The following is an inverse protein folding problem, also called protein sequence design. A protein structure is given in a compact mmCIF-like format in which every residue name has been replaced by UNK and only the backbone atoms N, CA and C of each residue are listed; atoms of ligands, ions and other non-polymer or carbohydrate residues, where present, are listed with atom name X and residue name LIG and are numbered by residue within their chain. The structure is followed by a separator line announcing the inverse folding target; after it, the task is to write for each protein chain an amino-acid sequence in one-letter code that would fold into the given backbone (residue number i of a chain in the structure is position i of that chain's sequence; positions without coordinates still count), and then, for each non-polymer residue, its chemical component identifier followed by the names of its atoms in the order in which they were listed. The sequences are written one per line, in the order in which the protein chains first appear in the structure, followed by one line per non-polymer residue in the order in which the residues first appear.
data_IF_682205368641
#
_entry.id   IF_682205368641
#
_cell.length_a   1.000
_cell.length_b   1.000
_cell.length_c   1.000
_cell.angle_alpha   90.00
_cell.angle_beta   90.00
_cell.angle_gamma   90.00
#
_symmetry.space_group_name_H-M   'P 1'
#
loop_
_entity.id
_entity.type
_entity.pdbx_description
1 polymer ?
#
# COMPACT_ATOMS: atom_id res chain seq x y z
N UNK A 1 -9.62 23.10 2.23
CA UNK A 1 -8.22 22.57 1.53
C UNK A 1 -8.79 20.83 1.48
N UNK A 2 -8.16 20.34 0.51
CA UNK A 2 -9.20 19.20 -0.12
C UNK A 2 -7.51 18.07 -0.18
N UNK A 3 -7.19 16.81 0.37
CA UNK A 3 -6.39 16.00 0.10
C UNK A 3 -6.93 15.36 -1.13
N UNK A 4 -5.94 15.50 -2.25
CA UNK A 4 -6.24 14.63 -3.48
C UNK A 4 -5.35 13.44 -3.72
N UNK A 5 -4.15 13.74 -3.25
CA UNK A 5 -3.09 12.75 -2.77
C UNK A 5 -2.86 12.83 -1.20
N UNK A 6 -2.25 11.19 -1.42
CA UNK A 6 -1.34 10.73 -0.22
C UNK A 6 -0.46 9.85 -0.24
N UNK A 7 0.48 10.02 0.12
CA UNK A 7 2.41 9.19 -0.29
C UNK A 7 2.59 8.51 1.11
N UNK A 8 2.36 7.35 1.46
CA UNK A 8 3.27 6.52 2.47
C UNK A 8 4.59 6.18 2.47
N UNK A 9 5.34 5.66 3.43
CA UNK A 9 6.32 4.85 3.15
C UNK A 9 5.88 3.93 4.41
N UNK A 10 6.19 2.13 4.08
CA UNK A 10 5.72 1.55 5.56
C UNK A 10 7.48 0.59 5.46
N UNK A 11 7.76 0.74 6.20
CA UNK A 11 8.88 -0.24 6.24
C UNK A 11 8.30 -1.89 6.92
N UNK A 12 8.82 -2.41 5.99
CA UNK A 12 8.50 -4.01 6.24
C UNK A 12 9.55 -5.33 6.35
N UNK A 13 9.47 -6.03 6.99
CA UNK A 13 10.35 -6.97 7.04
C UNK A 13 11.04 -8.31 5.77
N UNK A 14 9.33 -8.53 5.66
CA UNK A 14 9.49 -9.68 4.70
C UNK A 14 7.96 -9.40 3.54
N UNK A 15 8.56 -8.44 2.48
CA UNK A 15 7.80 -8.27 1.33
C UNK A 15 7.28 -9.85 0.57
N UNK A 16 7.32 -10.53 0.19
CA UNK A 16 6.80 -11.88 -0.32
C UNK A 16 5.38 -12.26 0.88
N UNK A 17 5.84 -12.11 1.97
CA UNK A 17 4.64 -12.58 2.73
C UNK A 17 3.61 -11.55 2.68
N UNK A 18 4.25 -10.06 2.58
CA UNK A 18 2.76 -9.21 2.27
C UNK A 18 2.18 -8.57 1.16
N UNK A 19 3.08 -9.46 -0.32
CA UNK A 19 2.84 -9.58 -1.24
C UNK A 19 1.31 -10.61 -1.49
N UNK A 20 1.69 -11.76 -0.76
CA UNK A 20 0.13 -13.29 -0.81
C UNK A 20 -0.80 -12.91 0.10
N UNK A 21 -0.46 -11.71 0.64
CA UNK A 21 -2.11 -11.09 1.72
C UNK A 21 -2.27 -10.23 1.28
N UNK A 22 -1.78 -9.35 0.28
CA UNK A 22 -2.35 -8.28 -0.55
C UNK A 22 -3.01 -9.05 -1.44
N UNK A 23 -2.63 -10.04 -2.29
CA UNK A 23 -3.56 -10.79 -3.43
C UNK A 23 -4.64 -11.18 -2.67
N UNK A 24 -4.32 -12.11 -1.29
CA UNK A 24 -5.70 -12.57 -0.66
C UNK A 24 -6.68 -11.65 -0.54
N UNK A 25 -6.43 -10.27 -0.63
CA UNK A 25 -6.98 -9.45 0.14
C UNK A 25 -8.07 -8.71 -1.11
N UNK A 26 -7.76 -9.36 -2.50
CA UNK A 26 -8.46 -8.55 -3.45
C UNK A 26 -7.38 -7.70 -4.20
N UNK A 27 -6.26 -7.47 -3.59
CA UNK A 27 -5.39 -6.51 -4.62
C UNK A 27 -5.49 -7.19 -5.90
N UNK A 28 -4.99 -6.16 -7.14
CA UNK A 28 -4.63 -6.82 -8.30
C UNK A 28 -2.94 -6.56 -8.26
N UNK A 29 -2.44 -7.44 -8.82
CA UNK A 29 -0.52 -7.63 -9.15
C UNK A 29 -1.08 -6.42 -10.71
N UNK A 30 0.19 -6.06 -10.71
CA UNK A 30 0.43 -4.85 -11.91
C UNK A 30 1.04 -5.47 -13.23
N UNK A 31 0.88 -6.66 -13.98
CA UNK A 31 2.14 -7.26 -14.72
C UNK A 31 2.70 -8.40 -13.91
N UNK A 32 4.09 -8.09 -13.83
CA UNK A 32 5.49 -8.82 -13.59
C UNK A 32 6.20 -8.13 -12.56
N UNK A 33 5.38 -6.91 -12.04
CA UNK A 33 6.24 -6.36 -11.08
C UNK A 33 5.42 -5.73 -9.68
N UNK A 34 6.55 -5.62 -8.31
CA UNK A 34 5.97 -5.92 -7.14
C UNK A 34 5.29 -4.58 -7.05
N UNK A 35 3.67 -4.38 -7.59
CA UNK A 35 3.17 -3.05 -8.21
C UNK A 35 1.75 -3.91 -7.75
N UNK A 36 1.07 -3.25 -6.65
CA UNK A 36 -0.35 -3.81 -6.32
C UNK A 36 -1.32 -2.52 -6.58
N UNK A 37 -2.72 -2.84 -6.67
CA UNK A 37 -3.84 -1.78 -6.98
C UNK A 37 -5.12 -2.38 -6.56
N UNK A 38 -5.40 -1.14 -5.77
CA UNK A 38 -6.86 -1.40 -5.60
C UNK A 38 -7.64 -0.24 -5.84
N UNK A 39 -9.01 -0.21 -5.85
CA UNK A 39 -10.10 1.11 -6.19
C UNK A 39 -10.78 1.49 -4.16
N UNK A 40 -10.77 2.36 -3.94
CA UNK A 40 -11.59 2.76 -2.49
C UNK A 40 -12.69 3.98 -3.05
N UNK A 41 -13.71 3.53 -3.25
CA UNK A 41 -14.29 4.65 -3.15
C UNK A 41 -14.48 5.79 -4.32
N UNK A 42 -13.73 5.45 -5.38
CA UNK A 42 -13.35 6.24 -6.29
C UNK A 42 -11.58 6.64 -5.72
N UNK A 43 -11.50 6.21 -5.05
CA UNK A 43 -9.53 6.71 -4.79
C UNK A 43 -9.09 5.08 -4.91
N UNK A 44 -8.08 6.00 -6.45
CA UNK A 44 -7.25 4.37 -7.03
C UNK A 44 -5.92 4.40 -5.38
N UNK A 45 -5.53 3.43 -5.56
CA UNK A 45 -4.39 3.53 -4.52
C UNK A 45 -3.46 1.88 -4.94
N UNK A 46 -2.36 2.21 -4.96
CA UNK A 46 -1.32 1.73 -5.15
C UNK A 46 0.06 1.59 -4.35
N UNK A 47 0.49 -0.01 -4.32
CA UNK A 47 1.57 -0.06 -3.30
C UNK A 47 2.63 -0.99 -3.61
N UNK A 48 3.84 0.03 -4.07
CA UNK A 48 4.40 -0.38 -4.81
C UNK A 48 5.85 -1.22 -3.34
N UNK A 49 7.05 -1.94 -3.80
CA UNK A 49 8.03 -2.26 -3.05
C UNK A 49 9.08 -1.35 -3.57
N UNK A 50 9.80 -1.27 -2.59
CA UNK A 50 10.89 -0.10 -3.03
C UNK A 50 12.37 -0.27 -1.71
N UNK A 51 13.45 -0.69 -2.47
CA UNK A 51 14.70 -1.69 -1.64
C UNK A 51 15.37 0.01 -2.10
N UNK A 52 15.96 0.85 -0.96
CA UNK A 52 16.86 1.69 -1.19
C UNK A 52 18.28 1.05 -1.67
N UNK A 53 18.84 1.26 -2.14
CA UNK A 53 20.10 0.87 -2.65
C UNK A 53 21.18 0.43 -1.78
N UNK A 54 21.22 1.25 -0.43
CA UNK A 54 22.30 0.89 0.44
C UNK A 54 20.70 0.27 1.80
N UNK A 55 20.15 -0.21 1.51
CA UNK A 55 19.79 -1.27 3.05
C UNK A 55 19.28 -2.38 2.65
N UNK A 56 19.42 -2.87 3.38
CA UNK A 56 18.69 -4.36 3.45
C UNK A 56 16.98 -4.38 4.11
N UNK A 57 16.63 -3.14 4.22
CA UNK A 57 15.37 -2.46 4.58
C UNK A 57 14.34 -2.72 3.50
N UNK A 58 13.53 -3.39 3.63
CA UNK A 58 12.38 -3.64 2.32
C UNK A 58 11.28 -2.29 3.05
N UNK A 59 10.90 -1.13 2.03
CA UNK A 59 10.08 -0.31 1.96
C UNK A 59 8.67 -0.57 1.38
N UNK A 60 7.47 -0.12 1.81
CA UNK A 60 6.59 -0.18 0.73
C UNK A 60 6.02 1.55 0.37
N UNK A 61 5.86 1.48 -0.48
CA UNK A 61 5.59 2.84 -1.01
C UNK A 61 3.75 3.04 -1.57
N UNK A 62 3.09 3.37 -0.37
CA UNK A 62 1.69 3.33 -0.87
C UNK A 62 1.20 4.60 -1.12
N UNK A 63 0.81 5.04 -2.12
CA UNK A 63 0.40 6.23 -3.13
C UNK A 63 -1.11 6.40 -3.46
N UNK A 64 -2.42 6.73 -2.91
CA UNK A 64 -3.49 7.00 -3.18
C UNK A 64 -4.29 8.75 -3.91
N UNK A 65 -4.81 8.07 -4.95
CA UNK A 65 -4.96 9.83 -5.78
C UNK A 65 -6.63 9.58 -6.05
N UNK A 66 -6.85 10.38 -5.97
CA UNK A 66 -8.48 10.90 -6.27
C UNK A 66 -8.53 12.67 -6.17
N UNK A 67 -8.98 12.77 -7.87
CA UNK A 67 -9.01 14.38 -8.13
C UNK A 67 -10.75 14.87 -7.12
N UNK A 68 -11.67 14.14 -6.95
CA UNK A 68 -12.97 14.09 -6.31
C UNK A 68 -12.66 14.40 -4.59
N UNK A 69 -10.98 14.16 -4.17
CA UNK A 69 -10.95 14.43 -2.84
C UNK A 69 -10.61 12.23 -1.99
N UNK A 70 -10.22 12.83 -1.53
CA UNK A 70 -10.24 11.59 -0.45
C UNK A 70 -10.38 11.96 1.10
N UNK A 71 -11.62 11.16 1.01
CA UNK A 71 -11.96 11.44 2.80
C UNK A 71 -10.92 10.99 3.55
N UNK A 72 -10.99 11.80 5.01
CA UNK A 72 -10.51 10.70 6.09
C UNK A 72 -10.96 9.25 6.32
N UNK A 73 -12.05 8.82 6.08
CA UNK A 73 -12.32 7.24 6.46
C UNK A 73 -11.65 6.50 5.29
N UNK A 74 -11.83 7.16 3.86
CA UNK A 74 -11.00 6.53 3.18
C UNK A 74 -9.40 5.83 3.15
N UNK A 75 -8.65 7.27 3.30
CA UNK A 75 -7.58 6.87 4.13
C UNK A 75 -7.54 6.12 5.47
N UNK A 76 -8.28 6.45 6.25
CA UNK A 76 -8.29 5.23 7.65
C UNK A 76 -8.32 3.80 7.04
N UNK A 77 -9.34 3.16 6.41
CA UNK A 77 -9.68 2.63 5.63
C UNK A 77 -8.79 1.62 5.09
N UNK A 78 -7.91 2.61 4.17
CA UNK A 78 -6.38 1.74 3.65
C UNK A 78 -5.45 1.73 4.77
N UNK A 79 -5.24 2.49 5.11
CA UNK A 79 -4.42 1.77 6.11
C UNK A 79 -4.43 1.01 7.28
N UNK A 80 -5.81 1.09 7.85
CA UNK A 80 -6.23 -0.41 8.73
C UNK A 80 -6.38 -1.80 7.38
N UNK A 81 -6.58 -1.61 6.58
CA UNK A 81 -6.37 -2.71 5.38
C UNK A 81 -5.16 -3.71 5.44
N UNK A 82 -4.19 -2.63 5.19
CA UNK A 82 -2.39 -2.29 4.87
C UNK A 82 -2.02 -3.00 5.93
N UNK A 83 -2.44 -2.05 7.31
CA UNK A 83 -2.05 -2.90 8.88
C UNK A 83 -2.53 -4.71 8.74
N UNK A 84 -3.25 -5.11 8.41
CA UNK A 84 -4.17 -5.74 8.47
C UNK A 84 -3.21 -7.49 7.57
N UNK A 85 -2.65 -6.63 6.19
CA UNK A 85 -1.84 -7.24 5.18
C UNK A 85 -0.74 -7.51 5.66
N UNK A 86 -0.18 -6.56 6.91
CA UNK A 86 0.96 -7.26 7.51
C UNK A 86 0.67 -8.08 8.60
N UNK A 87 1.69 -9.59 8.11
CA UNK A 87 1.87 -10.72 8.71
C UNK A 87 3.40 -10.78 9.12
N UNK A 88 4.35 -10.31 9.17
CA UNK A 88 5.68 -9.65 9.81
C UNK A 88 5.28 -10.08 10.96
N UNK A 89 5.84 -10.71 12.08
CA UNK A 89 5.73 -10.95 13.47
C UNK A 89 6.77 -9.88 13.61
N UNK A 90 6.12 -9.47 14.61
CA UNK A 90 6.74 -8.28 15.94
C UNK A 90 7.93 -8.34 16.09
N UNK A 91 9.29 -8.72 15.64
CA UNK A 91 10.14 -9.20 16.78
C UNK A 91 10.63 -8.16 17.42
#
# INVERSE_FOLDING_TARGET
MKVTSVFLNIKEEDFELYEEQLTKMGWNKIGGQPIFRKIYAGTEVEVKEHVPTFSADVYLTVSARNSEGITFETIHAILEELRQADKTSDE
#
